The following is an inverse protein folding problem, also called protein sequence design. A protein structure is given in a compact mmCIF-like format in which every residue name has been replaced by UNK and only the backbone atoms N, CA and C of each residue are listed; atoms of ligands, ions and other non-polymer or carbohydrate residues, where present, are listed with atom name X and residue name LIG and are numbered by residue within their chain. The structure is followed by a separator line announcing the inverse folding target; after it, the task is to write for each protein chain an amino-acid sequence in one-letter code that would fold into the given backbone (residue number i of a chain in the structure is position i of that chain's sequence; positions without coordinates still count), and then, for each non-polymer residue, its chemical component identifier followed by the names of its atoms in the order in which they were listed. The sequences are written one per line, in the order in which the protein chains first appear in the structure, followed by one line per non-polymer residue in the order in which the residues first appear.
data_IF_594347940282
#
_entry.id   IF_594347940282
#
_cell.length_a   1.000
_cell.length_b   1.000
_cell.length_c   1.000
_cell.angle_alpha   90.00
_cell.angle_beta   90.00
_cell.angle_gamma   90.00
#
_symmetry.space_group_name_H-M   'P 1'
#
loop_
_entity.id
_entity.type
_entity.pdbx_description
1 polymer ?
2 water ?
#
# COMPACT_ATOMS: atom_id res chain seq x y z
N UNK A 1 34.34 9.08 0.49
CA UNK A 1 34.14 9.19 -0.96
C UNK A 1 32.66 9.31 -1.28
N UNK A 2 32.27 10.48 -1.79
CA UNK A 2 30.89 10.72 -2.16
C UNK A 2 30.41 9.75 -3.23
N UNK A 3 31.24 9.51 -4.25
CA UNK A 3 30.83 8.68 -5.37
C UNK A 3 30.58 7.22 -4.98
N UNK A 4 31.40 6.67 -4.08
CA UNK A 4 31.20 5.30 -3.62
C UNK A 4 29.89 5.12 -2.84
N UNK A 5 29.48 6.13 -2.08
CA UNK A 5 28.21 6.04 -1.36
C UNK A 5 27.04 6.04 -2.36
N UNK A 6 27.16 6.87 -3.38
CA UNK A 6 26.17 6.95 -4.44
C UNK A 6 26.04 5.58 -5.11
N UNK A 7 27.17 5.03 -5.57
CA UNK A 7 27.20 3.75 -6.25
C UNK A 7 26.59 2.66 -5.40
N UNK A 8 27.03 2.60 -4.15
CA UNK A 8 26.58 1.57 -3.25
C UNK A 8 25.10 1.73 -2.91
N UNK A 9 24.64 2.98 -2.76
CA UNK A 9 23.22 3.22 -2.56
C UNK A 9 22.39 2.75 -3.75
N UNK A 10 22.88 3.04 -4.96
CA UNK A 10 22.15 2.67 -6.16
C UNK A 10 22.15 1.15 -6.35
N UNK A 11 23.29 0.52 -6.12
CA UNK A 11 23.39 -0.93 -6.26
C UNK A 11 22.39 -1.64 -5.35
N UNK A 12 22.28 -1.16 -4.11
CA UNK A 12 21.31 -1.71 -3.18
C UNK A 12 19.87 -1.41 -3.61
N UNK A 13 19.58 -0.17 -4.01
CA UNK A 13 18.26 0.18 -4.49
C UNK A 13 17.83 -0.75 -5.60
N UNK A 14 18.74 -0.96 -6.55
CA UNK A 14 18.46 -1.75 -7.76
C UNK A 14 18.18 -3.23 -7.48
N UNK A 15 18.66 -3.72 -6.35
CA UNK A 15 18.51 -5.12 -5.98
C UNK A 15 17.16 -5.37 -5.31
N UNK A 16 16.46 -4.29 -4.95
CA UNK A 16 15.23 -4.40 -4.20
C UNK A 16 14.02 -4.71 -5.07
N UNK A 17 13.19 -5.62 -4.59
CA UNK A 17 11.88 -5.83 -5.17
C UNK A 17 10.82 -5.24 -4.25
N UNK A 18 9.59 -5.14 -4.74
CA UNK A 18 8.49 -4.62 -3.93
C UNK A 18 8.28 -5.52 -2.73
N UNK A 19 8.65 -6.78 -2.89
CA UNK A 19 8.48 -7.74 -1.81
C UNK A 19 9.39 -7.37 -0.64
N UNK A 20 10.55 -6.76 -0.92
CA UNK A 20 11.48 -6.37 0.14
C UNK A 20 10.99 -5.09 0.87
N UNK A 21 10.16 -4.33 0.18
CA UNK A 21 9.76 -3.00 0.60
C UNK A 21 8.33 -3.00 1.20
N UNK A 22 7.55 -4.02 0.87
CA UNK A 22 6.12 -4.05 1.21
C UNK A 22 5.84 -4.17 2.71
N UNK A 23 4.64 -3.84 3.15
CA UNK A 23 4.24 -4.27 4.49
C UNK A 23 3.51 -5.59 4.29
N UNK A 24 3.95 -6.65 4.97
CA UNK A 24 3.23 -7.92 4.83
C UNK A 24 1.77 -7.78 5.25
N UNK A 25 0.89 -8.56 4.60
CA UNK A 25 -0.54 -8.45 4.81
C UNK A 25 -0.91 -8.65 6.27
N UNK A 26 -0.23 -9.58 6.93
CA UNK A 26 -0.41 -9.82 8.36
C UNK A 26 -0.15 -8.58 9.22
N UNK A 27 0.73 -7.71 8.74
CA UNK A 27 1.15 -6.54 9.51
C UNK A 27 0.37 -5.28 9.14
N UNK A 28 -0.35 -5.33 8.02
CA UNK A 28 -1.04 -4.16 7.51
C UNK A 28 -2.22 -3.69 8.36
N UNK A 29 -2.41 -2.38 8.41
CA UNK A 29 -3.60 -1.89 9.04
C UNK A 29 -4.67 -1.96 7.95
N UNK A 30 -5.79 -2.63 8.22
CA UNK A 30 -6.84 -2.79 7.20
C UNK A 30 -8.22 -2.51 7.79
N UNK A 31 -9.21 -2.30 6.93
CA UNK A 31 -10.54 -1.97 7.43
C UNK A 31 -11.62 -2.70 6.62
N UNK A 32 -12.63 -3.23 7.32
CA UNK A 32 -13.78 -3.90 6.68
C UNK A 32 -14.63 -2.94 5.86
N UNK A 33 -15.08 -3.40 4.70
CA UNK A 33 -15.97 -2.61 3.87
C UNK A 33 -17.27 -2.18 4.54
N UNK A 34 -17.70 -2.90 5.58
CA UNK A 34 -18.91 -2.52 6.30
C UNK A 34 -18.70 -1.47 7.39
N UNK A 35 -17.46 -1.01 7.56
CA UNK A 35 -17.12 -0.07 8.63
C UNK A 35 -17.97 1.21 8.56
N UNK A 36 -18.25 1.77 9.75
CA UNK A 36 -18.96 3.02 9.94
C UNK A 36 -17.90 4.02 10.43
N UNK A 37 -17.82 5.20 9.83
CA UNK A 37 -16.76 6.12 10.23
C UNK A 37 -17.20 6.94 11.45
N UNK A 38 -17.53 6.22 12.52
CA UNK A 38 -17.78 6.86 13.82
C UNK A 38 -16.45 7.23 14.53
N UNK A 39 -16.53 7.80 15.73
CA UNK A 39 -15.31 8.21 16.39
C UNK A 39 -14.29 7.08 16.59
N UNK A 40 -14.74 5.94 17.11
CA UNK A 40 -13.81 4.87 17.43
C UNK A 40 -13.07 4.37 16.20
N UNK A 41 -13.78 4.34 15.09
CA UNK A 41 -13.19 3.84 13.88
C UNK A 41 -12.21 4.87 13.36
N UNK A 42 -12.62 6.12 13.34
CA UNK A 42 -11.74 7.14 12.81
C UNK A 42 -10.53 7.38 13.72
N UNK A 43 -10.74 7.29 15.03
CA UNK A 43 -9.60 7.39 15.95
C UNK A 43 -8.59 6.28 15.66
N UNK A 44 -9.05 5.05 15.52
CA UNK A 44 -8.16 3.95 15.22
C UNK A 44 -7.38 4.21 13.90
N UNK A 45 -8.09 4.69 12.89
CA UNK A 45 -7.45 5.02 11.62
C UNK A 45 -6.41 6.13 11.81
N UNK A 46 -6.80 7.22 12.46
CA UNK A 46 -5.89 8.34 12.65
C UNK A 46 -4.70 7.90 13.51
N UNK A 47 -4.94 7.08 14.53
CA UNK A 47 -3.83 6.66 15.37
C UNK A 47 -2.94 5.58 14.72
N UNK A 48 -3.34 5.03 13.57
CA UNK A 48 -2.51 4.00 12.96
C UNK A 48 -1.25 4.59 12.30
N UNK A 49 -1.27 5.86 11.92
CA UNK A 49 -0.19 6.43 11.13
C UNK A 49 -0.25 6.14 9.62
N UNK A 50 -1.08 5.19 9.19
CA UNK A 50 -1.15 4.86 7.75
C UNK A 50 -1.96 5.91 7.04
N UNK A 51 -1.60 6.22 5.80
CA UNK A 51 -2.38 7.21 5.08
C UNK A 51 -3.14 6.56 3.94
N UNK A 52 -2.79 5.31 3.67
CA UNK A 52 -3.47 4.54 2.64
C UNK A 52 -3.82 3.20 3.24
N UNK A 53 -5.11 2.86 3.21
CA UNK A 53 -5.58 1.69 3.96
C UNK A 53 -6.39 0.78 3.02
N UNK A 54 -5.99 -0.51 2.92
CA UNK A 54 -6.81 -1.42 2.13
C UNK A 54 -8.15 -1.72 2.80
N UNK A 55 -9.19 -1.85 1.98
CA UNK A 55 -10.53 -2.17 2.46
C UNK A 55 -10.84 -3.61 2.03
N UNK A 56 -11.15 -4.47 2.97
CA UNK A 56 -11.38 -5.88 2.62
C UNK A 56 -12.80 -6.30 2.91
N UNK A 57 -13.26 -7.38 2.29
CA UNK A 57 -14.54 -7.90 2.73
C UNK A 57 -14.49 -9.41 2.97
N UNK A 58 -14.89 -9.79 4.18
CA UNK A 58 -14.74 -11.16 4.64
C UNK A 58 -13.30 -11.41 5.06
N UNK A 59 -12.51 -11.95 4.14
CA UNK A 59 -11.09 -12.24 4.37
C UNK A 59 -10.17 -11.05 4.07
N UNK A 60 -9.13 -10.88 4.90
CA UNK A 60 -8.19 -9.77 4.72
C UNK A 60 -7.58 -9.78 3.33
N UNK A 61 -7.32 -10.96 2.77
CA UNK A 61 -6.74 -11.00 1.42
C UNK A 61 -7.73 -10.57 0.34
N UNK A 62 -9.01 -10.45 0.69
CA UNK A 62 -10.02 -10.05 -0.30
C UNK A 62 -10.17 -8.53 -0.29
N UNK A 63 -9.19 -7.87 -0.85
CA UNK A 63 -9.20 -6.41 -0.85
C UNK A 63 -10.09 -5.94 -1.97
N UNK A 64 -11.09 -5.11 -1.63
CA UNK A 64 -12.08 -4.68 -2.62
C UNK A 64 -12.07 -3.17 -2.87
N UNK A 65 -11.39 -2.39 -2.01
CA UNK A 65 -11.38 -0.94 -2.13
C UNK A 65 -10.15 -0.38 -1.42
N UNK A 66 -9.85 0.90 -1.68
CA UNK A 66 -8.77 1.57 -0.96
C UNK A 66 -9.37 2.74 -0.20
N UNK A 67 -8.77 3.07 0.93
CA UNK A 67 -9.17 4.24 1.67
C UNK A 67 -7.90 5.10 1.89
N UNK A 68 -7.98 6.35 1.45
CA UNK A 68 -6.88 7.31 1.53
C UNK A 68 -7.21 8.25 2.69
N UNK A 69 -6.38 8.21 3.73
CA UNK A 69 -6.74 8.90 4.95
C UNK A 69 -6.83 10.41 4.73
N UNK A 70 -6.01 10.95 3.83
CA UNK A 70 -6.03 12.39 3.59
C UNK A 70 -7.41 12.80 3.08
N UNK A 71 -8.11 11.87 2.42
CA UNK A 71 -9.48 12.14 2.00
C UNK A 71 -10.45 12.15 3.19
N UNK A 72 -9.99 11.74 4.37
CA UNK A 72 -10.85 11.73 5.56
C UNK A 72 -10.69 12.98 6.38
N UNK A 73 -9.74 13.84 5.98
CA UNK A 73 -9.45 15.05 6.75
C UNK A 73 -10.71 15.85 7.06
N UNK A 74 -11.69 15.83 6.16
CA UNK A 74 -12.90 16.65 6.39
C UNK A 74 -14.18 15.86 6.68
N UNK A 75 -14.04 14.57 7.01
CA UNK A 75 -15.20 13.76 7.39
C UNK A 75 -15.42 13.90 8.89
N UNK A 76 -16.66 14.12 9.30
CA UNK A 76 -16.98 14.31 10.71
C UNK A 76 -17.48 13.02 11.37
N UNK A 77 -16.67 12.48 12.30
CA UNK A 77 -16.97 11.33 13.16
C UNK A 77 -18.38 11.33 13.72
N UNK A 78 -18.90 12.49 14.07
CA UNK A 78 -20.21 12.55 14.71
C UNK A 78 -21.38 12.28 13.76
N UNK A 79 -21.12 12.34 12.45
CA UNK A 79 -22.15 12.02 11.44
C UNK A 79 -22.21 10.51 11.08
N UNK A 80 -21.20 9.76 11.53
CA UNK A 80 -21.13 8.30 11.32
C UNK A 80 -21.37 7.89 9.87
N UNK A 81 -20.72 8.57 8.94
CA UNK A 81 -20.89 8.23 7.53
C UNK A 81 -20.34 6.81 7.25
N UNK A 82 -21.13 5.97 6.58
CA UNK A 82 -20.69 4.60 6.24
C UNK A 82 -19.43 4.64 5.39
N UNK A 83 -18.49 3.73 5.59
CA UNK A 83 -17.29 3.72 4.75
C UNK A 83 -17.72 3.46 3.32
N UNK A 84 -18.64 2.52 3.15
CA UNK A 84 -19.23 2.23 1.82
C UNK A 84 -19.67 3.49 1.05
N UNK A 85 -20.24 4.49 1.75
CA UNK A 85 -20.61 5.75 1.11
C UNK A 85 -19.38 6.45 0.55
N UNK A 86 -18.34 6.54 1.37
CA UNK A 86 -17.08 7.10 0.96
C UNK A 86 -16.43 6.31 -0.21
N UNK A 87 -16.33 4.99 -0.09
CA UNK A 87 -15.58 4.18 -1.05
C UNK A 87 -16.35 4.05 -2.35
N UNK A 88 -17.67 3.93 -2.28
CA UNK A 88 -18.49 3.86 -3.50
C UNK A 88 -18.55 5.19 -4.21
N UNK A 89 -18.28 6.26 -3.46
CA UNK A 89 -18.29 7.59 -4.04
C UNK A 89 -17.03 7.79 -4.85
N UNK A 90 -15.88 7.73 -4.18
CA UNK A 90 -14.57 7.78 -4.85
C UNK A 90 -14.26 6.62 -5.83
N UNK A 91 -14.61 5.39 -5.46
CA UNK A 91 -14.34 4.21 -6.30
C UNK A 91 -12.89 4.17 -6.87
N UNK A 92 -11.88 4.42 -6.03
CA UNK A 92 -10.45 4.34 -6.45
C UNK A 92 -10.11 2.92 -6.95
N UNK A 93 -9.41 2.82 -8.11
CA UNK A 93 -9.17 1.50 -8.71
C UNK A 93 -8.01 0.71 -8.09
N UNK A 94 -8.18 -0.60 -7.95
CA UNK A 94 -7.14 -1.45 -7.40
C UNK A 94 -5.93 -1.64 -8.31
N UNK A 95 -4.75 -1.68 -7.71
CA UNK A 95 -3.49 -1.76 -8.42
C UNK A 95 -2.75 -2.99 -7.86
N UNK A 96 -2.51 -3.96 -8.72
CA UNK A 96 -1.81 -5.18 -8.31
C UNK A 96 -0.42 -5.23 -8.90
N UNK A 97 0.54 -5.71 -8.13
CA UNK A 97 1.90 -5.87 -8.66
C UNK A 97 2.49 -7.20 -8.29
N UNK A 98 3.33 -7.71 -9.19
CA UNK A 98 4.01 -8.96 -8.98
C UNK A 98 5.07 -8.82 -7.90
N UNK A 99 5.24 -9.86 -7.10
CA UNK A 99 6.20 -9.75 -5.99
C UNK A 99 7.66 -9.50 -6.43
N UNK A 100 8.01 -9.81 -7.67
CA UNK A 100 9.39 -9.61 -8.14
C UNK A 100 9.64 -8.24 -8.80
N UNK A 101 8.59 -7.43 -8.85
CA UNK A 101 8.67 -6.11 -9.46
C UNK A 101 9.75 -5.26 -8.78
N UNK A 102 10.61 -4.66 -9.60
CA UNK A 102 11.68 -3.79 -9.12
C UNK A 102 11.17 -2.38 -8.86
N UNK A 103 11.94 -1.58 -8.15
CA UNK A 103 11.46 -0.25 -7.80
C UNK A 103 11.34 0.72 -8.98
N UNK A 104 12.16 0.57 -10.03
CA UNK A 104 12.04 1.45 -11.19
C UNK A 104 10.70 1.21 -11.91
N UNK A 105 10.32 -0.06 -12.06
CA UNK A 105 9.03 -0.40 -12.64
C UNK A 105 7.87 0.13 -11.79
N UNK A 106 8.02 0.01 -10.48
CA UNK A 106 7.07 0.54 -9.52
C UNK A 106 6.87 2.06 -9.72
N UNK A 107 7.98 2.79 -9.77
CA UNK A 107 7.89 4.23 -10.04
C UNK A 107 7.14 4.52 -11.32
N UNK A 108 7.55 3.83 -12.39
CA UNK A 108 6.92 3.97 -13.68
C UNK A 108 5.40 3.73 -13.59
N UNK A 109 4.95 2.75 -12.82
CA UNK A 109 3.51 2.53 -12.71
C UNK A 109 2.80 3.65 -11.96
N UNK A 110 3.37 4.12 -10.84
CA UNK A 110 2.74 5.22 -10.12
C UNK A 110 2.70 6.46 -11.05
N UNK A 111 3.75 6.69 -11.83
CA UNK A 111 3.81 7.80 -12.78
C UNK A 111 2.77 7.72 -13.90
N UNK A 112 2.44 6.50 -14.33
CA UNK A 112 1.33 6.26 -15.27
C UNK A 112 -0.05 6.53 -14.68
N UNK A 113 -0.13 6.71 -13.37
CA UNK A 113 -1.40 7.05 -12.77
C UNK A 113 -2.05 5.91 -12.01
N UNK A 114 -1.35 4.79 -11.84
CA UNK A 114 -1.95 3.66 -11.18
C UNK A 114 -1.99 4.04 -9.70
N UNK A 115 -2.87 3.39 -8.92
CA UNK A 115 -3.13 3.82 -7.55
C UNK A 115 -1.85 3.81 -6.71
N UNK A 116 -1.74 4.79 -5.81
CA UNK A 116 -0.52 4.87 -5.01
C UNK A 116 -0.40 3.87 -3.86
N UNK A 117 -1.34 2.95 -3.79
CA UNK A 117 -1.18 1.77 -2.91
C UNK A 117 -1.29 0.59 -3.84
N UNK A 118 -0.29 -0.28 -3.85
CA UNK A 118 -0.30 -1.44 -4.77
C UNK A 118 -0.34 -2.70 -3.93
N UNK A 119 -1.10 -3.68 -4.39
CA UNK A 119 -1.26 -4.96 -3.70
C UNK A 119 -0.28 -5.98 -4.29
N UNK A 120 0.60 -6.53 -3.46
CA UNK A 120 1.66 -7.39 -3.96
C UNK A 120 1.17 -8.83 -4.00
N UNK A 121 1.28 -9.48 -5.15
CA UNK A 121 0.85 -10.86 -5.32
C UNK A 121 1.94 -11.75 -5.87
N UNK A 122 1.86 -13.03 -5.54
CA UNK A 122 2.63 -14.03 -6.22
C UNK A 122 1.65 -15.13 -6.67
N UNK A 123 2.10 -16.05 -7.50
CA UNK A 123 1.25 -17.16 -7.88
C UNK A 123 1.36 -18.28 -6.85
N UNK A 124 0.22 -18.71 -6.31
CA UNK A 124 0.17 -19.83 -5.38
C UNK A 124 -0.37 -21.03 -6.11
N UNK A 125 0.50 -22.02 -6.21
CA UNK A 125 0.21 -23.27 -6.88
C UNK A 125 0.23 -24.46 -5.91
N UNK A 126 -0.31 -24.27 -4.70
CA UNK A 126 -0.21 -25.31 -3.66
C UNK A 126 -1.51 -25.70 -2.95
N UNK A 127 -2.66 -25.20 -3.40
CA UNK A 127 -3.92 -25.49 -2.76
C UNK A 127 -4.93 -26.24 -3.63
N UNK A 128 -6.00 -26.74 -2.99
CA UNK A 128 -7.13 -27.38 -3.67
C UNK A 128 -8.20 -27.78 -2.66
N UNK A 130 -6.52 -25.40 -8.34
CA UNK A 130 -6.92 -24.17 -9.03
C UNK A 130 -6.07 -22.97 -8.60
N UNK A 131 -4.81 -22.90 -9.11
CA UNK A 131 -3.81 -21.90 -8.71
C UNK A 131 -4.41 -20.50 -8.63
N UNK A 132 -3.95 -19.71 -7.67
CA UNK A 132 -4.56 -18.41 -7.47
C UNK A 132 -3.45 -17.41 -7.19
N UNK A 133 -3.76 -16.13 -7.22
CA UNK A 133 -2.74 -15.18 -6.91
C UNK A 133 -2.86 -14.83 -5.43
N UNK A 134 -1.80 -15.09 -4.71
CA UNK A 134 -1.81 -14.95 -3.26
C UNK A 134 -1.42 -13.53 -2.91
N UNK A 135 -2.24 -12.88 -2.09
CA UNK A 135 -1.92 -11.49 -1.68
C UNK A 135 -0.86 -11.57 -0.58
N UNK A 136 0.29 -10.90 -0.79
CA UNK A 136 1.40 -10.97 0.17
C UNK A 136 1.47 -9.75 1.08
N UNK A 137 1.09 -8.59 0.55
CA UNK A 137 1.16 -7.37 1.33
C UNK A 137 0.87 -6.19 0.43
N UNK A 138 1.16 -4.99 0.94
CA UNK A 138 0.90 -3.80 0.16
C UNK A 138 2.15 -2.97 0.07
N UNK A 139 2.26 -2.20 -1.00
CA UNK A 139 3.38 -1.31 -1.13
C UNK A 139 2.81 0.02 -1.59
N UNK A 140 3.31 1.10 -1.00
CA UNK A 140 2.78 2.41 -1.34
C UNK A 140 3.81 3.29 -2.02
N UNK A 141 3.31 4.34 -2.63
CA UNK A 141 4.16 5.40 -3.14
C UNK A 141 5.19 5.84 -2.09
N UNK A 142 4.72 6.09 -0.88
CA UNK A 142 5.60 6.56 0.20
C UNK A 142 6.68 5.53 0.59
N UNK A 143 6.36 4.22 0.58
CA UNK A 143 7.40 3.21 0.83
C UNK A 143 8.52 3.28 -0.21
N UNK A 144 8.17 3.50 -1.46
CA UNK A 144 9.21 3.56 -2.49
C UNK A 144 10.02 4.87 -2.36
N UNK A 145 9.33 5.97 -2.17
CA UNK A 145 10.03 7.23 -1.97
C UNK A 145 10.97 7.11 -0.74
N UNK A 146 10.51 6.45 0.30
CA UNK A 146 11.30 6.25 1.50
C UNK A 146 12.59 5.47 1.23
N UNK A 147 12.53 4.46 0.36
CA UNK A 147 13.74 3.72 -0.02
C UNK A 147 14.70 4.60 -0.80
N UNK A 148 14.16 5.44 -1.68
CA UNK A 148 15.01 6.36 -2.40
C UNK A 148 15.71 7.32 -1.43
N UNK A 149 14.96 7.93 -0.52
CA UNK A 149 15.59 8.86 0.45
C UNK A 149 16.64 8.14 1.29
N UNK A 150 16.31 6.93 1.76
CA UNK A 150 17.27 6.16 2.57
C UNK A 150 18.54 5.77 1.80
N UNK A 151 18.43 5.66 0.49
CA UNK A 151 19.55 5.32 -0.37
C UNK A 151 20.59 6.45 -0.39
N UNK A 152 20.14 7.65 -0.03
CA UNK A 152 20.96 8.85 -0.01
C UNK A 152 21.54 9.24 -1.37
N UNK A 153 21.04 8.62 -2.44
CA UNK A 153 21.51 8.91 -3.79
C UNK A 153 21.37 10.40 -4.11
N UNK A 154 20.32 11.03 -3.60
CA UNK A 154 19.98 12.41 -3.91
C UNK A 154 20.53 13.42 -2.91
N UNK A 155 21.25 12.94 -1.90
CA UNK A 155 21.71 13.80 -0.82
C UNK A 155 22.84 14.74 -1.26
N UNK A 156 22.46 15.93 -1.72
CA UNK A 156 23.38 16.97 -2.20
C UNK A 156 24.65 16.49 -2.92
#
# INVERSE_FOLDING_TARGET
MEELNIIQGALELRTKTVEDVMTPLRDCFMITGEAILDFNTMSEIMESGYTRIPVFEGERSNIVDLLFVKDLAFVDPDDCTPLKTITKFYNHPLHFVFNDTKLDAMLEEFKKGKSHLAIVQRVNNEGEGDPFYEVLGIVTLEDVIEEIIKSEILDE
#
